data_IF_302797725211
#
_entry.id   IF_302797725211
#
_cell.length_a   1.000
_cell.length_b   1.000
_cell.length_c   1.000
_cell.angle_alpha   90.00
_cell.angle_beta   90.00
_cell.angle_gamma   90.00
#
_symmetry.space_group_name_H-M   'P 1'
#
loop_
_entity.id
_entity.type
_entity.pdbx_description
1 polymer ?
#
# COMPACT_ATOMS: atom_id res chain seq x y z
N UNK A 1 -5.80 12.99 -20.39
CA UNK A 1 -5.55 11.99 -19.70
C UNK A 1 -4.35 11.45 -18.87
N UNK A 2 -3.97 11.80 -17.83
CA UNK A 2 -3.42 11.20 -17.26
C UNK A 2 -2.80 9.41 -17.70
N UNK A 3 -1.80 9.10 -18.75
CA UNK A 3 -1.51 7.93 -18.65
C UNK A 3 -0.81 7.68 -16.74
N UNK A 4 -2.11 6.96 -16.42
CA UNK A 4 -2.19 5.89 -14.98
C UNK A 4 -1.11 5.36 -15.64
N UNK A 5 0.09 5.10 -14.52
CA UNK A 5 1.15 4.53 -14.79
C UNK A 5 1.16 3.39 -14.24
N UNK A 6 0.81 2.89 -14.98
CA UNK A 6 0.21 1.15 -14.98
C UNK A 6 1.66 0.53 -14.46
N UNK A 7 3.05 0.73 -14.24
CA UNK A 7 3.55 0.01 -13.95
C UNK A 7 3.65 0.12 -12.22
N UNK A 8 3.58 1.77 -12.03
CA UNK A 8 3.45 2.19 -10.16
C UNK A 8 2.52 1.66 -9.37
N UNK A 9 1.16 1.59 -10.32
CA UNK A 9 -0.03 0.86 -9.93
C UNK A 9 0.42 -0.65 -9.48
N UNK A 10 1.04 -1.11 -10.04
CA UNK A 10 0.89 -2.81 -9.82
C UNK A 10 1.81 -2.97 -8.47
N UNK A 11 2.77 -2.10 -8.57
CA UNK A 11 3.48 -1.91 -7.98
C UNK A 11 3.13 -2.04 -6.14
N UNK A 12 2.11 -0.62 -6.60
CA UNK A 12 1.43 -0.82 -4.81
C UNK A 12 0.56 -1.65 -4.89
N UNK A 13 -0.27 -2.34 -5.89
CA UNK A 13 -0.78 -3.74 -5.07
C UNK A 13 0.11 -4.74 -4.97
N UNK A 14 1.47 -4.97 -5.26
CA UNK A 14 2.06 -6.03 -5.21
C UNK A 14 2.68 -5.37 -3.56
N UNK A 15 3.20 -4.36 -3.13
CA UNK A 15 3.05 -3.78 -1.98
C UNK A 15 2.20 -4.13 -1.31
N UNK A 16 1.06 -4.06 -1.34
CA UNK A 16 -0.32 -3.48 -0.52
C UNK A 16 -0.23 -5.23 -0.14
N UNK A 17 -0.42 -6.10 -0.89
CA UNK A 17 -0.53 -7.38 -0.99
C UNK A 17 0.91 -7.70 0.10
N UNK A 18 1.92 -7.65 0.11
CA UNK A 18 3.27 -7.94 1.11
C UNK A 18 2.96 -7.45 2.12
N UNK A 19 2.03 -6.26 2.62
CA UNK A 19 2.64 -6.08 3.83
C UNK A 19 0.99 -6.97 4.52
N UNK A 20 -0.37 -7.39 3.51
CA UNK A 20 -1.12 -7.95 3.93
C UNK A 20 -1.01 -9.16 4.49
N UNK A 21 -0.24 -9.32 3.67
CA UNK A 21 0.56 -11.36 4.11
C UNK A 21 1.70 -11.16 5.53
N UNK A 22 1.83 -9.69 5.12
CA UNK A 22 3.38 -9.88 6.93
C UNK A 22 2.60 -8.95 7.83
N UNK A 23 1.23 -9.12 7.93
CA UNK A 23 0.24 -7.98 9.10
C UNK A 23 0.82 -8.43 10.63
N UNK A 24 1.83 -7.64 11.69
CA UNK A 24 2.18 -7.76 12.05
C UNK A 24 1.15 -8.14 13.52
N UNK A 25 1.40 -9.16 14.72
CA UNK A 25 0.42 -9.14 15.82
C UNK A 25 1.10 -8.42 16.81
N UNK A 26 2.21 -7.59 16.80
CA UNK A 26 2.72 -6.61 17.62
C UNK A 26 1.97 -5.46 17.75
N UNK A 27 1.41 -4.59 18.41
CA UNK A 27 0.85 -3.57 18.97
C UNK A 27 1.96 -2.69 17.95
N UNK A 28 3.15 -2.12 18.72
CA UNK A 28 4.14 -1.23 18.01
C UNK A 28 4.27 -1.56 16.17
N UNK A 29 4.82 -2.89 16.13
CA UNK A 29 4.56 -3.25 14.69
C UNK A 29 3.44 -2.17 13.93
N UNK A 30 1.93 -2.87 14.34
CA UNK A 30 0.77 -2.79 14.05
C UNK A 30 0.96 -1.34 13.69
N UNK A 31 1.04 -0.56 14.52
CA UNK A 31 1.10 1.18 14.32
C UNK A 31 1.69 1.45 13.04
N UNK A 32 2.86 1.18 12.82
CA UNK A 32 3.87 1.00 11.73
C UNK A 32 3.30 0.28 10.76
N UNK A 33 2.92 -0.89 10.95
CA UNK A 33 2.45 -1.47 9.37
C UNK A 33 0.61 -0.56 8.72
N UNK A 34 0.07 -0.11 9.80
CA UNK A 34 -1.15 0.71 9.55
C UNK A 34 -0.39 2.20 8.28
N UNK A 35 0.19 2.61 9.31
CA UNK A 35 1.01 3.99 8.39
C UNK A 35 1.48 3.51 7.16
N UNK A 36 2.37 2.50 6.84
CA UNK A 36 2.41 2.30 5.82
C UNK A 36 1.48 2.03 4.73
N UNK A 37 0.50 0.57 5.12
CA UNK A 37 -0.34 0.59 4.20
C UNK A 37 -1.59 2.27 3.75
N UNK A 38 -1.57 2.82 4.95
CA UNK A 38 -2.14 3.98 5.15
C UNK A 38 -1.41 4.67 3.58
N UNK A 39 -0.48 4.75 3.64
CA UNK A 39 0.32 5.77 2.65
C UNK A 39 0.05 5.09 1.36
N UNK A 40 -0.04 3.59 1.06
CA UNK A 40 -0.07 3.21 -0.58
C UNK A 40 -1.43 3.14 -0.51
N UNK A 41 -2.38 2.51 0.48
CA UNK A 41 -3.61 3.21 0.08
C UNK A 41 -4.54 4.94 -1.11
N UNK A 42 -3.59 5.52 0.12
CA UNK A 42 -3.65 7.24 -0.62
C UNK A 42 -2.78 7.16 -1.48
N UNK A 43 -1.96 6.70 -2.02
CA UNK A 43 -1.27 7.08 -3.71
C UNK A 43 -1.81 5.92 -4.05
N UNK A 44 -2.65 4.69 -4.03
CA UNK A 44 -4.00 3.93 -5.13
C UNK A 44 -4.74 4.71 -5.31
N UNK A 45 -5.53 5.73 -4.38
CA UNK A 45 -6.61 6.57 -5.00
C UNK A 45 -5.84 7.75 -5.95
N UNK A 46 -5.14 7.85 -5.69
CA UNK A 46 -4.63 8.96 -7.13
C UNK A 46 -4.55 8.05 -8.18
N UNK A 47 -4.75 7.33 -8.58
CA UNK A 47 -4.97 6.58 -9.79
C UNK A 47 -6.55 6.12 -10.40
N UNK A 48 -7.24 6.50 -9.67
CA UNK A 48 -8.70 6.16 -9.48
C UNK A 48 -9.32 7.63 -10.13
#
# INVERSE_FOLDING_TARGET
MVTVDNKRYRELLKEKKFLEDNRPSDINAMRRWKHSMGKILQELELFR
#
